data_IF_979621602820
#
_entry.id   IF_979621602820
#
_cell.length_a   1.000
_cell.length_b   1.000
_cell.length_c   1.000
_cell.angle_alpha   90.00
_cell.angle_beta   90.00
_cell.angle_gamma   90.00
#
_symmetry.space_group_name_H-M   'P 1'
#
loop_
_entity.id
_entity.type
_entity.pdbx_description
1 polymer ?
#
# COMPACT_ATOMS: atom_id res chain seq x y z
N UNK A 1 30.67 -58.81 -48.65
CA UNK A 1 29.53 -58.90 -46.98
C UNK A 1 29.14 -57.77 -46.23
N UNK A 2 27.78 -57.41 -46.93
CA UNK A 2 26.75 -58.32 -46.56
C UNK A 2 26.55 -58.20 -45.37
N UNK A 3 25.86 -57.87 -44.31
CA UNK A 3 24.76 -57.82 -43.17
C UNK A 3 23.90 -56.78 -43.42
N UNK A 4 22.55 -56.73 -44.37
CA UNK A 4 21.44 -56.52 -44.46
C UNK A 4 20.60 -57.88 -43.81
N UNK A 5 19.52 -57.24 -43.33
CA UNK A 5 18.59 -58.49 -42.75
C UNK A 5 18.60 -58.80 -41.17
N UNK A 6 18.10 -57.91 -40.22
CA UNK A 6 17.47 -58.59 -39.28
C UNK A 6 16.21 -57.64 -38.93
N UNK A 7 14.75 -58.31 -39.08
CA UNK A 7 13.67 -57.86 -38.55
C UNK A 7 12.99 -56.35 -38.72
N UNK A 8 12.67 -56.45 -40.00
CA UNK A 8 11.13 -55.47 -40.00
C UNK A 8 9.55 -56.66 -39.67
N UNK A 9 9.86 -56.47 -38.61
CA UNK A 9 8.94 -57.24 -37.70
C UNK A 9 8.09 -56.90 -36.29
N UNK A 10 8.66 -55.34 -36.05
CA UNK A 10 7.78 -55.04 -34.77
C UNK A 10 7.13 -53.67 -35.15
N UNK A 11 6.94 -53.38 -36.50
CA UNK A 11 6.11 -52.32 -36.82
C UNK A 11 4.81 -52.37 -36.80
N UNK A 12 3.92 -53.33 -36.38
CA UNK A 12 2.53 -53.81 -36.66
C UNK A 12 2.06 -53.87 -35.29
N UNK A 13 1.97 -53.49 -34.26
CA UNK A 13 1.20 -53.83 -32.93
C UNK A 13 1.23 -52.75 -32.08
N UNK A 14 1.69 -51.51 -32.24
CA UNK A 14 1.17 -50.31 -31.19
C UNK A 14 0.56 -48.96 -31.81
N UNK A 15 -0.45 -49.75 -33.02
CA UNK A 15 -1.24 -48.60 -33.81
C UNK A 15 -2.81 -48.94 -33.48
N UNK A 16 -3.22 -48.79 -32.13
CA UNK A 16 -3.93 -49.19 -31.82
C UNK A 16 -4.62 -47.93 -30.07
N UNK A 17 -5.46 -47.17 -30.56
CA UNK A 17 -5.97 -46.73 -29.28
C UNK A 17 -5.39 -45.24 -28.48
N UNK A 18 -4.88 -44.42 -28.82
CA UNK A 18 -6.16 -43.37 -28.05
C UNK A 18 -6.18 -41.90 -29.27
N UNK A 19 -7.46 -41.84 -29.54
CA UNK A 19 -8.15 -40.56 -29.86
C UNK A 19 -8.73 -40.07 -29.06
N UNK A 20 -7.87 -38.73 -28.00
CA UNK A 20 -8.47 -38.15 -27.17
C UNK A 20 -9.22 -36.73 -28.10
N UNK A 21 -10.54 -37.07 -28.23
CA UNK A 21 -11.49 -35.98 -28.51
C UNK A 21 -11.95 -35.06 -27.07
N UNK A 22 -11.18 -34.20 -27.07
CA UNK A 22 -11.29 -33.01 -26.25
C UNK A 22 -11.97 -32.30 -27.06
N UNK A 23 -13.55 -32.62 -26.70
CA UNK A 23 -14.35 -31.21 -26.58
C UNK A 23 -14.11 -29.93 -26.09
N UNK A 24 -13.66 -29.29 -27.39
CA UNK A 24 -13.36 -28.13 -26.95
C UNK A 24 -14.95 -27.43 -26.39
N UNK A 25 -15.20 -27.28 -25.35
CA UNK A 25 -15.84 -26.53 -24.57
C UNK A 25 -15.44 -25.01 -24.74
N UNK A 26 -15.43 -24.14 -25.96
CA UNK A 26 -15.56 -22.78 -25.80
C UNK A 26 -16.13 -22.89 -24.12
N UNK A 27 -15.44 -22.42 -23.35
CA UNK A 27 -15.44 -21.42 -22.43
C UNK A 27 -15.20 -20.25 -22.23
N UNK A 28 -16.61 -19.36 -22.86
CA UNK A 28 -16.73 -18.04 -23.06
C UNK A 28 -15.91 -17.58 -21.24
N UNK A 29 -14.69 -17.71 -21.64
CA UNK A 29 -14.09 -16.77 -20.48
C UNK A 29 -14.61 -15.11 -20.51
N UNK A 30 -16.27 -15.16 -19.61
CA UNK A 30 -16.34 -13.78 -19.33
C UNK A 30 -15.43 -13.23 -18.51
N UNK A 31 -14.53 -12.71 -18.91
CA UNK A 31 -13.02 -11.92 -18.17
C UNK A 31 -13.94 -10.48 -17.36
N UNK A 32 -14.49 -11.36 -15.79
CA UNK A 32 -15.46 -10.34 -14.90
C UNK A 32 -14.37 -9.95 -14.56
N UNK A 33 -14.53 -8.47 -14.86
CA UNK A 33 -13.88 -7.24 -14.81
C UNK A 33 -14.36 -6.86 -12.75
N UNK A 34 -14.07 -7.70 -12.17
CA UNK A 34 -13.58 -8.09 -10.31
C UNK A 34 -12.15 -7.98 -10.21
N UNK A 35 -11.27 -7.89 -11.22
CA UNK A 35 -9.67 -8.32 -10.52
C UNK A 35 -8.90 -6.56 -10.25
N UNK A 36 -9.41 -5.63 -10.21
CA UNK A 36 -8.58 -4.38 -9.94
C UNK A 36 -9.19 -3.77 -8.88
N UNK A 37 -10.54 -3.34 -8.29
CA UNK A 37 -11.19 -2.79 -7.77
C UNK A 37 -11.14 -3.47 -6.52
N UNK A 38 -11.26 -4.89 -5.82
CA UNK A 38 -10.83 -5.84 -4.92
C UNK A 38 -9.56 -5.36 -4.12
N UNK A 39 -8.56 -5.74 -5.37
CA UNK A 39 -7.28 -5.77 -5.58
C UNK A 39 -7.03 -3.81 -4.48
N UNK A 40 -7.53 -3.11 -5.09
CA UNK A 40 -7.28 -1.68 -4.62
C UNK A 40 -7.93 -1.46 -3.32
N UNK A 41 -8.93 -1.95 -2.83
CA UNK A 41 -9.57 -2.12 -1.82
C UNK A 41 -8.87 -2.29 -0.62
N UNK A 42 -8.18 -3.82 -0.86
CA UNK A 42 -7.38 -4.57 -0.03
C UNK A 42 -6.03 -3.76 0.58
N UNK A 43 -5.22 -3.19 -0.47
CA UNK A 43 -4.29 -2.64 -0.40
C UNK A 43 -4.56 -0.92 0.22
N UNK A 44 -5.84 -0.52 0.48
CA UNK A 44 -6.14 0.82 0.88
C UNK A 44 -6.68 0.42 2.26
N UNK A 45 -7.11 -0.73 2.58
CA UNK A 45 -7.34 -1.25 3.96
C UNK A 45 -6.25 -1.79 4.78
N UNK A 46 -5.05 -2.29 3.91
CA UNK A 46 -3.86 -2.51 4.21
C UNK A 46 -2.80 -1.56 4.45
N UNK A 47 -2.82 -0.72 3.74
CA UNK A 47 -2.28 0.97 4.11
C UNK A 47 -2.83 2.21 5.26
N UNK A 48 -4.21 1.53 5.78
CA UNK A 48 -4.94 2.34 7.24
C UNK A 48 -4.40 1.72 8.00
N UNK A 49 -4.82 0.32 7.56
CA UNK A 49 -3.63 -0.82 9.00
C UNK A 49 -2.49 -0.45 9.43
N UNK A 50 -1.17 -0.48 8.43
CA UNK A 50 -0.10 0.36 8.61
C UNK A 50 0.14 1.42 9.03
N UNK A 51 -1.19 2.48 8.65
CA UNK A 51 -0.68 3.95 9.52
C UNK A 51 -1.07 3.71 10.99
N UNK A 52 -2.22 2.82 11.20
CA UNK A 52 -2.62 3.10 12.47
C UNK A 52 -1.38 2.20 13.41
N UNK A 53 -1.47 1.22 13.39
CA UNK A 53 -0.16 0.02 13.80
C UNK A 53 0.91 1.24 14.13
N UNK A 54 1.87 2.03 13.03
CA UNK A 54 2.73 3.16 13.62
C UNK A 54 2.03 3.73 14.33
N UNK A 55 1.08 4.65 14.27
CA UNK A 55 0.47 5.56 15.11
C UNK A 55 0.21 5.27 16.21
N UNK A 56 -0.20 4.26 16.59
CA UNK A 56 -0.30 3.07 17.94
C UNK A 56 0.99 3.49 18.35
N UNK A 57 2.10 2.56 17.94
CA UNK A 57 3.37 2.62 18.54
C UNK A 57 3.57 3.84 18.80
N UNK A 58 3.94 4.44 17.75
CA UNK A 58 4.56 6.19 18.51
C UNK A 58 3.91 6.70 20.07
N UNK A 59 2.39 6.65 19.56
CA UNK A 59 1.68 7.08 20.54
C UNK A 59 2.15 6.20 22.48
N UNK A 60 2.43 5.05 22.46
CA UNK A 60 2.80 4.22 23.47
C UNK A 60 4.07 4.29 24.00
N UNK A 61 4.74 4.96 23.78
CA UNK A 61 5.88 5.13 24.52
C UNK A 61 7.32 5.13 23.32
N UNK A 62 6.83 5.24 21.71
CA UNK A 62 7.48 5.38 20.67
C UNK A 62 7.62 4.17 20.26
N UNK A 63 8.45 3.84 18.70
CA UNK A 63 8.56 2.78 17.90
C UNK A 63 9.86 2.25 17.39
N UNK A 64 10.25 1.54 18.15
CA UNK A 64 12.06 1.37 18.17
C UNK A 64 12.20 0.95 16.44
N UNK A 65 13.79 1.41 15.87
CA UNK A 65 13.60 1.55 14.44
C UNK A 65 13.58 0.03 14.14
N UNK A 66 14.07 -1.39 14.96
CA UNK A 66 13.48 -2.51 14.28
C UNK A 66 12.71 -2.85 14.27
N UNK A 67 11.75 -2.12 15.26
CA UNK A 67 10.29 -2.64 15.37
C UNK A 67 9.41 -1.91 13.84
N UNK A 68 9.72 -0.56 13.38
CA UNK A 68 9.96 0.15 12.08
C UNK A 68 9.82 -0.97 11.05
N UNK A 69 11.33 -1.63 11.20
CA UNK A 69 11.61 -2.31 9.71
C UNK A 69 10.77 -4.13 10.06
N UNK A 70 10.70 -4.33 11.10
CA UNK A 70 9.74 -5.59 11.42
C UNK A 70 8.05 -5.21 10.51
N UNK A 71 7.21 -4.39 10.75
CA UNK A 71 6.33 -4.22 10.45
C UNK A 71 5.92 -3.61 8.96
N UNK A 72 7.14 -2.65 9.00
CA UNK A 72 7.31 -2.75 7.12
C UNK A 72 7.44 -4.03 6.20
N UNK A 73 8.35 -4.83 6.72
CA UNK A 73 8.62 -6.09 6.46
C UNK A 73 7.10 -7.11 6.31
N UNK A 74 6.66 -6.70 7.38
CA UNK A 74 5.26 -7.35 7.57
C UNK A 74 4.06 -7.03 6.77
N UNK A 75 3.81 -5.85 6.50
CA UNK A 75 3.67 -5.20 5.19
C UNK A 75 3.80 -5.25 3.58
N UNK A 76 4.66 -5.53 3.32
CA UNK A 76 5.51 -5.60 1.99
C UNK A 76 4.83 -6.98 1.25
N UNK A 77 4.17 -7.64 1.91
CA UNK A 77 3.03 -8.93 1.40
C UNK A 77 1.86 -7.91 0.40
N UNK A 78 1.48 -7.27 0.73
CA UNK A 78 0.49 -6.86 0.80
C UNK A 78 -0.07 -5.51 -0.64
N UNK A 79 1.26 -5.09 -0.05
CA UNK A 79 1.57 -3.64 -1.20
C UNK A 79 3.22 -3.17 -0.89
N UNK A 80 3.61 -2.85 -2.40
CA UNK A 80 5.03 -2.49 -2.16
C UNK A 80 5.53 -1.44 -1.29
N UNK A 81 6.38 -1.45 0.21
CA UNK A 81 6.41 -0.29 0.99
C UNK A 81 7.83 -0.98 1.37
N UNK A 82 8.93 0.32 1.80
CA UNK A 82 9.87 0.14 1.72
C UNK A 82 10.41 0.95 3.10
N UNK A 83 11.46 0.96 3.95
CA UNK A 83 12.14 2.24 4.44
C UNK A 83 13.12 2.50 4.03
N UNK A 84 13.03 4.18 3.39
CA UNK A 84 14.00 4.59 2.58
C UNK A 84 15.44 4.74 3.56
N UNK A 85 16.17 5.10 2.78
CA UNK A 85 17.94 5.38 3.39
C UNK A 85 18.23 5.85 1.93
N UNK A 86 19.34 6.78 2.19
CA UNK A 86 19.84 7.65 1.89
C UNK A 86 20.68 6.64 0.53
N UNK A 87 20.54 6.74 -0.79
CA UNK A 87 21.03 6.14 -1.42
C UNK A 87 20.76 5.10 -2.30
N UNK A 88 19.32 4.56 -1.71
CA UNK A 88 18.69 3.54 -2.09
C UNK A 88 17.70 3.70 -3.08
N UNK A 89 18.09 2.91 -3.98
CA UNK A 89 17.19 2.90 -5.45
C UNK A 89 15.93 2.28 -5.32
N UNK A 90 15.05 3.24 -5.06
CA UNK A 90 13.32 3.01 -4.66
C UNK A 90 12.38 2.09 -5.92
N UNK A 91 11.85 1.36 -6.05
CA UNK A 91 11.03 1.46 -7.25
C UNK A 91 9.65 2.83 -7.15
N UNK A 92 9.44 3.35 -8.41
CA UNK A 92 8.16 4.02 -8.71
C UNK A 92 7.26 3.67 -7.93
N UNK A 93 6.80 2.81 -7.70
CA UNK A 93 5.14 1.93 -7.29
C UNK A 93 5.41 1.80 -5.44
N UNK A 94 6.53 2.06 -5.16
CA UNK A 94 6.72 1.92 -3.79
C UNK A 94 6.18 3.17 -2.69
N UNK A 95 5.69 2.39 -1.64
CA UNK A 95 5.62 3.48 -0.26
C UNK A 95 6.62 3.41 0.29
N UNK A 96 7.64 4.57 0.17
CA UNK A 96 8.62 4.85 0.73
C UNK A 96 8.40 5.71 2.41
N UNK A 97 8.47 4.51 3.65
CA UNK A 97 8.32 5.02 5.09
C UNK A 97 9.73 6.00 5.27
N UNK A 98 9.70 7.25 5.83
CA UNK A 98 10.98 7.66 6.05
C UNK A 98 10.35 7.99 8.13
N UNK A 99 11.57 8.08 8.67
CA UNK A 99 11.39 8.46 10.03
C UNK A 99 12.61 9.53 10.21
N UNK A 100 12.15 10.56 11.05
CA UNK A 100 13.19 11.88 11.44
C UNK A 100 12.47 11.93 12.82
N UNK A 101 13.43 11.08 13.62
CA UNK A 101 14.02 11.37 15.00
C UNK A 101 14.81 12.54 15.17
N UNK A 102 14.46 13.75 15.70
CA UNK A 102 15.03 14.49 16.20
C UNK A 102 16.37 14.19 17.19
N UNK A 103 17.12 14.79 17.54
CA UNK A 103 18.50 14.48 17.62
C UNK A 103 18.03 15.23 19.21
N UNK A 104 17.53 16.42 19.29
CA UNK A 104 17.14 17.42 20.49
C UNK A 104 15.96 16.79 21.73
N UNK A 105 16.38 16.70 22.64
CA UNK A 105 15.16 16.62 23.53
C UNK A 105 13.74 17.43 23.54
N UNK A 106 12.88 16.45 23.12
CA UNK A 106 12.02 18.09 23.11
C UNK A 106 11.00 18.21 21.71
N UNK A 107 11.76 17.49 20.65
CA UNK A 107 11.29 17.29 19.21
C UNK A 107 10.63 16.51 18.62
N UNK A 108 9.15 16.67 18.24
CA UNK A 108 8.29 15.82 17.75
C UNK A 108 9.17 14.78 17.15
N UNK A 109 9.14 13.46 17.48
CA UNK A 109 9.09 12.18 16.22
C UNK A 109 7.95 12.30 15.29
N UNK A 110 8.54 12.22 14.09
CA UNK A 110 7.84 12.06 12.69
C UNK A 110 8.22 10.95 12.04
N UNK A 111 6.77 9.84 11.38
CA UNK A 111 7.05 9.29 10.72
C UNK A 111 6.03 9.55 9.62
N UNK A 112 6.93 9.57 8.18
CA UNK A 112 6.47 10.08 6.59
C UNK A 112 6.30 9.23 6.04
N UNK A 113 5.44 9.00 5.53
CA UNK A 113 4.99 8.08 4.30
C UNK A 113 4.98 8.72 2.78
N UNK A 114 5.80 8.64 2.03
CA UNK A 114 4.94 9.18 0.81
C UNK A 114 4.79 7.61 -0.42
N UNK A 115 3.75 8.56 -1.20
CA UNK A 115 2.82 7.68 -1.90
C UNK A 115 3.10 7.59 -3.01
N UNK A 116 2.80 6.47 -3.96
CA UNK A 116 3.18 6.59 -5.05
C UNK A 116 1.72 6.63 -6.13
N UNK A 117 1.88 7.14 -7.18
CA UNK A 117 0.63 7.94 -7.84
C UNK A 117 -0.64 6.62 -7.64
N UNK A 118 0.25 4.94 -8.19
CA UNK A 118 -0.57 4.07 -8.24
C UNK A 118 -1.33 3.97 -6.99
N UNK A 119 -1.07 4.47 -5.65
CA UNK A 119 -1.76 3.98 -4.36
C UNK A 119 -2.39 5.64 -4.28
N UNK A 120 -1.77 6.35 -4.45
CA UNK A 120 -2.12 7.69 -3.74
C UNK A 120 -3.27 8.50 -4.24
N UNK A 121 -3.49 7.80 -5.52
CA UNK A 121 -4.95 8.20 -6.24
C UNK A 121 -6.04 7.16 -6.02
N UNK A 122 -5.83 6.36 -5.55
CA UNK A 122 -6.91 5.55 -5.03
C UNK A 122 -7.33 6.11 -3.49
N UNK A 123 -6.35 6.26 -3.09
CA UNK A 123 -6.56 6.60 -1.61
C UNK A 123 -7.52 7.66 -1.27
N UNK A 124 -8.86 7.20 -0.57
CA UNK A 124 -9.37 8.25 -0.68
C UNK A 124 -9.28 9.04 0.91
N UNK A 125 -9.53 10.42 0.88
CA UNK A 125 -9.62 11.23 1.99
C UNK A 125 -10.56 10.78 2.77
N UNK A 126 -11.73 10.65 2.71
CA UNK A 126 -13.16 9.70 3.58
C UNK A 126 -12.31 8.57 4.05
N UNK A 127 -11.82 7.84 3.66
CA UNK A 127 -11.50 6.69 4.19
C UNK A 127 -10.49 6.84 5.46
N UNK A 128 -9.63 7.58 4.94
CA UNK A 128 -8.76 8.18 6.11
C UNK A 128 -9.58 9.01 7.01
N UNK A 129 -10.94 9.63 7.07
CA UNK A 129 -11.73 10.81 7.83
C UNK A 129 -12.15 9.84 8.58
N UNK A 130 -13.06 8.76 7.83
CA UNK A 130 -14.17 7.47 8.73
C UNK A 130 -13.40 6.79 9.56
N UNK A 131 -12.07 6.48 9.26
CA UNK A 131 -11.44 5.74 10.41
C UNK A 131 -10.31 6.24 11.72
N UNK A 132 -9.59 7.58 10.93
CA UNK A 132 -8.77 8.02 12.13
C UNK A 132 -9.80 9.59 12.37
N UNK A 133 -10.77 9.92 11.87
CA UNK A 133 -11.39 10.88 12.52
C UNK A 133 -11.57 11.85 11.56
N UNK A 134 -12.29 13.35 12.72
CA UNK A 134 -12.54 14.81 11.31
C UNK A 134 -11.22 15.53 10.99
N UNK A 135 -11.26 15.71 9.93
CA UNK A 135 -10.26 17.01 9.24
C UNK A 135 -10.30 18.37 10.87
N UNK A 136 -9.02 18.52 11.18
CA UNK A 136 -8.79 19.77 12.05
C UNK A 136 -8.42 20.70 11.38
N UNK A 137 -8.73 22.13 12.09
CA UNK A 137 -9.80 22.63 13.26
C UNK A 137 -11.15 21.81 12.64
N UNK A 138 -12.34 21.55 13.47
CA UNK A 138 -13.47 20.90 13.22
C UNK A 138 -14.02 22.48 12.33
N UNK A 139 -14.26 22.92 11.56
CA UNK A 139 -14.88 23.90 11.08
C UNK A 139 -14.68 24.13 9.75
N UNK A 140 -15.66 24.08 8.40
CA UNK A 140 -15.88 24.49 7.63
C UNK A 140 -14.91 25.56 6.44
N UNK A 141 -14.04 25.81 6.96
CA UNK A 141 -12.16 25.81 5.61
C UNK A 141 -11.69 25.33 4.94
N UNK A 142 -12.08 23.92 5.16
CA UNK A 142 -11.99 22.69 4.09
C UNK A 142 -12.59 22.57 3.05
N UNK A 143 -13.80 23.63 3.04
CA UNK A 143 -15.02 23.69 1.88
C UNK A 143 -14.57 24.55 0.59
N UNK A 144 -13.86 25.77 1.01
CA UNK A 144 -13.79 26.48 -0.16
C UNK A 144 -12.38 26.90 -0.97
N UNK A 145 -11.00 25.75 -0.65
CA UNK A 145 -9.70 25.68 -1.08
C UNK A 145 -9.73 24.56 -2.63
N UNK A 146 -9.48 25.17 -3.83
CA UNK A 146 -8.77 24.82 -4.99
C UNK A 146 -7.87 24.74 -4.51
N UNK A 147 -7.24 23.56 -4.76
CA UNK A 147 -5.72 22.93 -4.51
C UNK A 147 -4.95 23.44 -2.62
N UNK A 148 -3.50 22.26 -2.84
CA UNK A 148 -3.96 21.26 -1.65
C UNK A 148 -2.97 21.82 -0.39
N UNK A 149 -3.39 22.38 0.50
CA UNK A 149 -3.09 22.49 1.93
C UNK A 149 -3.00 21.14 2.56
N UNK A 150 -2.04 21.09 3.42
CA UNK A 150 -1.57 19.73 4.13
C UNK A 150 -3.20 19.72 5.30
N UNK A 151 -4.02 18.66 4.96
CA UNK A 151 -4.88 18.45 5.54
C UNK A 151 -4.63 17.57 7.35
N UNK A 152 -4.74 18.08 8.19
CA UNK A 152 -4.47 17.80 9.59
C UNK A 152 -5.82 16.87 10.21
N UNK A 153 -5.39 14.85 10.32
CA UNK A 153 -6.32 14.70 11.37
C UNK A 153 -5.70 14.79 12.85
N UNK A 154 -6.99 14.98 13.41
CA UNK A 154 -6.31 14.51 14.99
C UNK A 154 -6.53 13.59 15.45
N UNK A 155 -5.75 12.42 15.63
CA UNK A 155 -5.63 11.36 15.92
C UNK A 155 -6.18 10.70 17.43
N UNK A 156 -6.75 11.74 17.98
CA UNK A 156 -6.97 11.87 19.98
C UNK A 156 -7.97 10.54 20.27
N UNK A 157 -8.73 10.41 19.41
CA UNK A 157 -10.04 9.55 19.79
C UNK A 157 -9.76 8.04 19.51
N UNK A 158 -9.27 8.31 18.73
CA UNK A 158 -9.18 6.64 17.71
C UNK A 158 -7.92 5.95 18.67
N UNK A 159 -7.04 6.72 19.17
CA UNK A 159 -5.83 5.63 19.69
C UNK A 159 -6.04 6.05 21.44
N UNK A 160 -6.95 6.63 21.70
CA UNK A 160 -7.68 6.28 23.11
C UNK A 160 -6.33 7.23 24.01
N UNK A 161 -5.67 8.75 23.50
CA UNK A 161 -4.53 9.01 24.14
C UNK A 161 -5.29 10.27 24.45
N UNK A 162 -4.17 10.38 25.85
CA UNK A 162 -4.61 12.58 26.30
C UNK A 162 -4.89 12.70 25.28
N UNK A 163 -5.61 14.04 25.27
CA UNK A 163 -6.10 14.80 24.13
C UNK A 163 -4.41 15.66 23.85
N UNK A 164 -3.61 15.81 22.30
CA UNK A 164 -2.41 16.66 22.03
C UNK A 164 -1.50 15.95 21.92
N UNK A 165 -1.28 14.33 21.98
CA UNK A 165 -0.52 13.94 21.46
C UNK A 165 0.09 13.06 20.59
N UNK A 166 -0.59 12.99 19.60
CA UNK A 166 -0.63 12.67 17.83
C UNK A 166 -1.50 13.44 16.99
N UNK A 167 -0.79 13.52 15.66
CA UNK A 167 -1.98 14.23 14.79
C UNK A 167 -1.13 13.53 13.60
N UNK A 168 -1.99 13.44 12.55
CA UNK A 168 -1.51 13.31 10.99
C UNK A 168 -1.98 13.98 9.85
N UNK A 169 -1.10 14.36 9.43
CA UNK A 169 -0.47 15.39 8.11
C UNK A 169 -1.12 14.53 6.97
N UNK A 170 -1.95 15.42 5.97
CA UNK A 170 -1.76 14.68 4.64
C UNK A 170 -1.74 15.75 4.03
N UNK A 171 -0.90 15.69 2.66
CA UNK A 171 -0.49 16.21 1.29
C UNK A 171 -1.04 16.02 0.40
N UNK A 172 -2.42 16.73 -0.47
CA UNK A 172 -2.49 16.32 -1.49
C UNK A 172 -1.77 16.76 -2.42
N UNK A 173 -1.83 16.36 -4.42
CA UNK A 173 -1.16 16.87 -5.29
C UNK A 173 -1.50 18.07 -5.95
N UNK A 174 -0.36 19.22 -5.63
CA UNK A 174 -0.50 20.90 -6.26
C UNK A 174 -0.93 20.74 -8.12
N UNK A 175 -1.31 19.38 -9.19
CA UNK A 175 -0.80 19.51 -10.11
C UNK A 175 -2.29 19.47 -10.61
N UNK A 176 -2.65 19.93 -11.92
CA UNK A 176 -3.56 20.51 -12.08
C UNK A 176 -3.69 18.86 -13.53
N UNK A 177 -2.81 18.20 -13.21
CA UNK A 177 -3.16 16.78 -14.70
C UNK A 177 -3.68 15.86 -13.66
N UNK A 178 -3.50 15.99 -12.03
CA UNK A 178 -3.60 14.97 -11.25
C UNK A 178 -5.37 14.82 -11.33
N UNK A 179 -6.18 14.08 -11.75
CA UNK A 179 -7.22 13.52 -12.28
C UNK A 179 -8.15 12.95 -10.94
N UNK A 180 -7.62 13.52 -9.86
CA UNK A 180 -8.32 13.44 -8.93
C UNK A 180 -7.32 13.93 -7.36
N UNK A 181 -7.64 14.21 -6.43
CA UNK A 181 -7.20 14.78 -5.60
C UNK A 181 -6.20 13.76 -4.77
N UNK A 182 -5.15 13.55 -5.31
CA UNK A 182 -4.07 12.40 -5.15
C UNK A 182 -3.72 12.96 -3.70
N UNK A 183 -3.56 11.73 -2.97
CA UNK A 183 -2.67 11.71 -1.51
C UNK A 183 -1.32 11.35 -2.07
N UNK A 184 -0.28 12.43 -1.90
CA UNK A 184 1.08 12.37 -1.93
C UNK A 184 1.74 11.59 -0.47
N UNK A 185 1.38 12.14 0.37
CA UNK A 185 2.42 11.95 1.75
C UNK A 185 0.98 11.54 2.80
N UNK A 186 1.08 10.95 3.54
CA UNK A 186 0.98 10.82 5.46
C UNK A 186 1.79 11.27 6.39
N UNK A 187 1.91 11.79 6.81
CA UNK A 187 3.15 12.17 8.02
C UNK A 187 2.16 11.72 9.78
N UNK A 188 2.84 11.50 9.95
CA UNK A 188 2.55 10.99 11.64
C UNK A 188 3.48 11.67 12.67
N UNK A 189 3.33 12.39 13.57
CA UNK A 189 3.73 13.51 13.99
C UNK A 189 3.27 12.84 15.83
N UNK A 190 4.14 12.69 16.82
CA UNK A 190 3.92 12.77 18.29
C UNK A 190 4.76 13.99 18.82
N UNK A 191 3.57 14.97 18.90
CA UNK A 191 4.16 16.33 19.64
C UNK A 191 4.51 15.90 20.88
N UNK A 192 4.10 15.12 21.93
CA UNK A 192 5.03 14.60 23.04
C UNK A 192 5.88 13.27 23.40
N UNK A 193 6.88 13.21 22.53
CA UNK A 193 7.40 12.20 22.68
C UNK A 193 8.26 11.60 23.75
#
# INVERSE_FOLDING_TARGET
MDIKRLNKTVFLSYLTLIIFVVAGCSSENKRKRISNNENVKAVNEHLVGFIDLVAGKLAHGGLADGELVTLTDSFSRYFPIVIYREGDSVPEHTVMVTRNRSVSAGEPERISLSLPEAIGSNLSLKLLTDHFGPLAPEGILAREHETPFPFTIALKSHLKLPEENMSMHIAASDYPEAKNNQIKSIELINLNP
#
